data_IF_083109894656
#
_entry.id   IF_083109894656
#
_cell.length_a   1.000
_cell.length_b   1.000
_cell.length_c   1.000
_cell.angle_alpha   90.00
_cell.angle_beta   90.00
_cell.angle_gamma   90.00
#
_symmetry.space_group_name_H-M   'P 1'
#
loop_
_entity.id
_entity.type
_entity.pdbx_description
1 polymer ?
#
# COMPACT_ATOMS: atom_id res chain seq x y z
N UNK A 1 4.09 14.90 38.29
CA UNK A 1 4.93 14.61 36.84
C UNK A 1 4.59 13.34 36.02
N UNK A 2 3.64 13.08 35.56
CA UNK A 2 3.05 13.33 34.07
C UNK A 2 4.24 12.28 33.42
N UNK A 3 4.11 11.23 33.29
CA UNK A 3 3.24 10.78 31.21
C UNK A 3 4.61 9.95 30.91
N UNK A 4 4.25 8.59 30.21
CA UNK A 4 3.69 8.12 29.89
C UNK A 4 4.03 7.13 28.53
N UNK A 5 3.24 5.82 28.77
CA UNK A 5 3.38 4.73 28.17
C UNK A 5 3.30 4.99 26.41
N UNK A 6 4.97 4.51 26.12
CA UNK A 6 5.19 4.32 24.98
C UNK A 6 6.05 2.84 24.52
N UNK A 7 4.89 1.49 24.77
CA UNK A 7 5.55 0.85 23.75
C UNK A 7 3.88 -0.07 23.55
N UNK A 8 3.57 0.73 22.85
CA UNK A 8 1.90 0.46 22.54
C UNK A 8 1.92 -0.11 21.14
N UNK A 9 2.56 -0.64 20.41
CA UNK A 9 2.73 -1.20 19.25
C UNK A 9 4.06 -2.05 19.10
N UNK A 10 3.45 -3.28 19.91
CA UNK A 10 3.69 -4.15 19.61
C UNK A 10 3.49 -5.16 18.39
N UNK A 11 4.36 -5.32 17.71
CA UNK A 11 4.54 -5.78 16.33
C UNK A 11 3.40 -6.72 15.60
N UNK A 12 2.95 -6.02 14.52
CA UNK A 12 2.24 -6.87 13.63
C UNK A 12 3.65 -7.86 12.69
N UNK A 13 3.75 -8.59 13.16
CA UNK A 13 5.12 -9.60 12.52
C UNK A 13 4.41 -10.19 11.63
N UNK A 14 4.22 -9.58 10.49
CA UNK A 14 4.35 -10.26 8.72
C UNK A 14 5.20 -10.54 8.45
N UNK A 15 5.71 -12.07 8.93
CA UNK A 15 6.46 -13.17 8.38
C UNK A 15 6.31 -13.27 6.88
N UNK A 16 6.36 -12.28 6.18
CA UNK A 16 7.12 -12.45 4.79
C UNK A 16 8.42 -13.00 4.53
N UNK A 17 9.08 -14.39 4.38
CA UNK A 17 10.04 -15.00 4.28
C UNK A 17 11.04 -13.96 3.19
N UNK A 18 11.65 -12.94 3.66
CA UNK A 18 12.14 -12.32 3.12
C UNK A 18 13.74 -12.67 2.24
N UNK A 19 13.49 -13.20 1.25
CA UNK A 19 14.48 -13.42 0.21
C UNK A 19 15.14 -12.08 -0.18
N UNK A 20 15.84 -11.10 0.68
CA UNK A 20 16.70 -10.00 -0.16
C UNK A 20 17.04 -9.48 -1.04
N UNK A 21 15.65 -9.97 -2.12
CA UNK A 21 15.91 -9.03 -3.39
C UNK A 21 16.11 -7.64 -3.51
N UNK A 22 17.10 -7.40 -3.89
CA UNK A 22 17.50 -5.98 -4.08
C UNK A 22 16.21 -5.14 -4.35
N UNK A 23 15.79 -3.86 -3.65
CA UNK A 23 15.04 -3.07 -3.89
C UNK A 23 15.31 -2.79 -5.68
N UNK A 24 13.97 -2.63 -6.50
CA UNK A 24 13.88 -1.39 -7.39
C UNK A 24 14.59 -0.89 -7.43
N UNK A 25 14.26 0.18 -6.41
CA UNK A 25 15.02 1.50 -6.12
C UNK A 25 16.07 1.31 -6.04
N UNK A 26 16.75 0.30 -5.33
CA UNK A 26 18.18 0.46 -5.05
C UNK A 26 19.14 0.55 -6.28
N UNK A 27 18.40 -0.68 -7.51
CA UNK A 27 18.91 -0.57 -9.03
C UNK A 27 19.06 0.69 -9.88
N UNK A 28 18.04 1.53 -9.04
CA UNK A 28 17.68 2.38 -10.08
C UNK A 28 18.69 3.86 -9.53
N UNK A 29 18.83 3.92 -7.67
CA UNK A 29 20.19 4.82 -7.23
C UNK A 29 20.99 4.58 -7.96
N UNK A 30 21.49 2.81 -7.47
CA UNK A 30 22.87 2.59 -8.23
C UNK A 30 23.28 3.00 -9.91
N UNK A 31 21.77 2.99 -10.74
CA UNK A 31 22.26 3.75 -12.20
C UNK A 31 22.50 5.43 -12.13
N UNK A 32 22.28 5.94 -10.97
CA UNK A 32 22.36 7.45 -10.85
C UNK A 32 21.15 8.13 -11.10
N UNK A 33 19.85 7.46 -11.15
CA UNK A 33 19.11 8.15 -10.63
C UNK A 33 18.51 8.79 -9.55
N UNK A 34 18.45 9.69 -9.43
CA UNK A 34 17.82 10.96 -7.97
C UNK A 34 16.33 9.72 -7.57
N UNK A 35 16.51 9.40 -5.93
CA UNK A 35 15.35 8.98 -5.39
C UNK A 35 14.27 8.96 -5.73
N UNK A 36 13.65 10.42 -5.96
CA UNK A 36 12.47 10.72 -6.13
C UNK A 36 11.67 10.35 -7.79
N UNK A 37 12.42 10.72 -8.65
CA UNK A 37 12.23 10.43 -9.79
C UNK A 37 12.47 8.98 -10.33
N UNK A 38 13.05 7.84 -9.33
CA UNK A 38 13.21 6.90 -10.09
C UNK A 38 11.88 5.84 -9.23
N UNK A 39 11.31 6.69 -8.02
CA UNK A 39 9.64 5.89 -7.05
C UNK A 39 8.75 6.75 -8.46
N UNK A 40 8.92 7.88 -9.30
CA UNK A 40 8.18 8.39 -9.90
C UNK A 40 8.25 6.97 -10.93
N UNK A 41 9.14 6.64 -11.60
CA UNK A 41 9.30 5.74 -12.49
C UNK A 41 8.93 4.71 -12.36
N UNK A 42 9.19 4.26 -11.48
CA UNK A 42 8.88 2.98 -10.59
C UNK A 42 7.30 2.65 -10.16
N UNK A 43 6.23 4.14 -10.17
CA UNK A 43 4.95 4.41 -9.90
C UNK A 43 4.61 3.79 -11.44
N UNK A 44 4.95 4.61 -12.45
CA UNK A 44 4.44 4.84 -13.85
C UNK A 44 4.32 3.60 -14.07
N UNK A 45 5.56 2.70 -14.25
CA UNK A 45 5.61 1.43 -14.99
C UNK A 45 5.17 0.15 -13.87
N UNK A 46 4.34 0.98 -13.00
CA UNK A 46 3.78 -0.52 -11.64
C UNK A 46 4.77 -1.27 -11.31
N UNK A 47 5.75 -1.08 -10.72
CA UNK A 47 7.10 -1.40 -10.04
C UNK A 47 6.86 -2.87 -11.07
N UNK A 48 6.87 -3.10 -11.78
CA UNK A 48 7.60 -4.23 -12.95
C UNK A 48 8.76 -4.95 -12.68
N UNK A 49 9.93 -3.78 -13.47
CA UNK A 49 11.27 -4.35 -13.40
C UNK A 49 12.07 -3.02 -13.51
N UNK A 50 13.58 -3.27 -13.32
CA UNK A 50 14.14 -1.66 -13.18
C UNK A 50 14.49 -1.13 -14.59
N UNK A 51 14.40 -1.79 -15.23
CA UNK A 51 14.98 -1.89 -16.92
C UNK A 51 13.54 -0.90 -17.28
N UNK A 52 12.25 -1.28 -17.09
CA UNK A 52 11.07 -0.63 -17.30
C UNK A 52 11.36 0.78 -17.54
N UNK A 53 11.08 0.80 -16.04
CA UNK A 53 11.63 2.09 -15.16
C UNK A 53 12.20 2.80 -15.54
N UNK A 54 13.62 2.76 -15.69
CA UNK A 54 15.05 3.04 -16.73
C UNK A 54 14.75 3.57 -17.83
N UNK A 55 13.61 2.87 -18.97
CA UNK A 55 13.45 3.22 -20.12
C UNK A 55 12.58 4.26 -19.84
N UNK A 56 11.25 4.36 -19.14
CA UNK A 56 10.35 5.22 -18.49
C UNK A 56 11.40 6.94 -18.05
N UNK A 57 12.19 6.44 -17.02
CA UNK A 57 13.25 8.10 -16.95
C UNK A 57 13.75 8.46 -18.09
N UNK A 58 14.48 7.63 -19.42
CA UNK A 58 14.85 8.19 -20.36
C UNK A 58 14.15 8.79 -21.62
N UNK A 59 12.89 8.15 -21.19
CA UNK A 59 12.05 9.00 -22.55
C UNK A 59 11.20 9.77 -22.07
N UNK A 60 11.39 10.26 -20.70
CA UNK A 60 10.45 11.64 -19.68
C UNK A 60 11.44 12.70 -18.94
N UNK A 61 13.55 12.34 -19.59
CA UNK A 61 14.31 12.93 -19.14
C UNK A 61 14.12 14.93 -19.54
N UNK A 62 13.44 15.22 -20.32
CA UNK A 62 13.20 16.48 -20.33
C UNK A 62 12.09 17.16 -19.68
N UNK A 63 10.99 16.38 -19.18
CA UNK A 63 10.15 16.47 -18.25
C UNK A 63 10.33 17.54 -16.91
N UNK A 64 10.00 18.82 -16.52
CA UNK A 64 9.60 19.10 -15.68
C UNK A 64 8.75 18.87 -14.30
N UNK A 65 7.78 18.17 -14.67
CA UNK A 65 6.73 17.74 -13.85
C UNK A 65 7.42 15.94 -13.17
N UNK A 66 8.85 15.81 -14.10
CA UNK A 66 9.86 14.86 -13.01
C UNK A 66 10.20 15.57 -11.75
N UNK A 67 10.18 16.44 -11.71
CA UNK A 67 10.84 17.16 -9.81
C UNK A 67 9.36 17.34 -9.02
N UNK A 68 8.41 17.61 -9.53
CA UNK A 68 6.96 18.00 -8.45
C UNK A 68 6.84 16.75 -7.73
N UNK A 69 6.86 16.83 -6.20
CA UNK A 69 6.15 15.75 -5.37
C UNK A 69 5.13 15.27 -5.81
N UNK A 70 5.02 13.65 -5.82
CA UNK A 70 4.06 12.70 -6.77
C UNK A 70 2.77 12.86 -5.24
N UNK A 71 1.73 13.48 -5.43
CA UNK A 71 0.08 12.94 -4.85
C UNK A 71 0.43 11.46 -4.97
N UNK A 72 1.13 10.91 -4.15
CA UNK A 72 0.69 9.84 -4.06
C UNK A 72 -0.75 9.32 -2.92
N UNK A 73 -1.50 8.87 -4.06
CA UNK A 73 -2.61 8.18 -2.88
C UNK A 73 -2.81 6.95 -2.45
N UNK A 74 -2.65 6.99 -0.89
CA UNK A 74 -2.68 5.76 -0.02
C UNK A 74 -4.83 5.02 0.35
N UNK A 75 -4.77 3.85 -0.23
CA UNK A 75 -5.70 3.11 0.66
C UNK A 75 -5.25 2.06 1.91
N UNK A 76 -5.64 2.05 2.82
CA UNK A 76 -5.44 1.18 3.66
C UNK A 76 -6.21 0.18 3.73
N UNK A 77 -5.60 -1.25 3.47
CA UNK A 77 -6.44 -1.83 3.85
C UNK A 77 -6.62 -3.02 5.10
N UNK A 78 -7.31 -2.53 5.75
CA UNK A 78 -7.50 -3.22 7.21
C UNK A 78 -7.95 -5.08 6.80
N UNK A 79 -7.43 -5.67 7.78
CA UNK A 79 -8.38 -6.70 8.13
C UNK A 79 -9.06 -6.95 9.32
N UNK A 80 -10.31 -7.15 9.95
CA UNK A 80 -10.96 -7.17 10.84
C UNK A 80 -10.25 -8.74 11.52
N UNK A 81 -10.33 -8.23 13.31
CA UNK A 81 -9.94 -9.43 14.33
C UNK A 81 -10.26 -9.32 15.24
N UNK A 82 -10.42 -10.76 15.68
CA UNK A 82 -11.14 -10.72 17.16
C UNK A 82 -12.96 -10.73 16.67
N UNK A 83 -13.32 -10.02 17.78
CA UNK A 83 -15.12 -10.04 17.86
C UNK A 83 -15.80 -9.54 16.42
N UNK A 84 -15.01 -8.64 15.95
CA UNK A 84 -15.21 -7.91 14.87
C UNK A 84 -15.59 -9.00 13.57
N UNK A 85 -14.62 -9.77 13.40
CA UNK A 85 -13.96 -10.52 12.56
C UNK A 85 -15.03 -11.64 12.71
N UNK A 86 -15.60 -11.96 13.91
CA UNK A 86 -16.65 -13.55 14.45
C UNK A 86 -17.79 -12.70 13.83
N UNK A 87 -18.34 -11.77 13.86
CA UNK A 87 -19.68 -11.05 13.69
C UNK A 87 -19.74 -11.00 12.51
N UNK A 88 -18.57 -10.59 11.25
CA UNK A 88 -18.81 -10.50 9.81
C UNK A 88 -18.34 -11.72 9.02
N UNK A 89 -18.24 -12.88 9.75
CA UNK A 89 -18.33 -14.04 9.42
C UNK A 89 -19.56 -14.88 9.38
N UNK A 90 -20.15 -14.75 10.27
CA UNK A 90 -21.53 -15.47 10.79
C UNK A 90 -22.37 -14.48 10.28
N UNK A 91 -22.62 -13.13 9.79
CA UNK A 91 -22.87 -12.45 8.62
C UNK A 91 -22.55 -12.68 7.42
N UNK A 92 -21.94 -13.45 7.26
CA UNK A 92 -21.58 -14.12 5.73
C UNK A 92 -22.12 -15.48 5.76
N UNK A 93 -22.08 -16.00 6.68
CA UNK A 93 -22.82 -17.48 6.60
C UNK A 93 -24.05 -17.33 6.37
N UNK A 94 -25.04 -16.35 7.22
CA UNK A 94 -26.20 -16.48 7.13
C UNK A 94 -26.73 -15.52 5.87
N UNK A 95 -25.70 -14.65 5.27
CA UNK A 95 -26.54 -14.28 4.23
C UNK A 95 -26.56 -15.26 3.27
N UNK A 96 -25.28 -15.92 2.83
CA UNK A 96 -25.31 -17.25 2.25
C UNK A 96 -26.74 -18.12 1.51
N UNK A 97 -26.72 -18.62 3.21
CA UNK A 97 -28.38 -19.10 3.60
C UNK A 97 -29.71 -18.66 3.07
N UNK A 98 -29.99 -17.32 3.65
CA UNK A 98 -31.06 -16.18 3.53
C UNK A 98 -30.83 -16.38 1.55
N UNK A 99 -29.92 -15.96 0.89
CA UNK A 99 -30.10 -15.57 -0.70
C UNK A 99 -29.64 -16.29 -1.29
N UNK A 100 -29.17 -17.52 -1.12
CA UNK A 100 -28.15 -18.30 -2.18
C UNK A 100 -26.97 -17.78 -2.49
N UNK A 101 -25.75 -18.59 -3.34
CA UNK A 101 -24.48 -17.33 -3.26
C UNK A 101 -25.18 -17.22 -4.33
N UNK A 102 -24.32 -15.70 -4.71
CA UNK A 102 -24.57 -14.34 -5.18
C UNK A 102 -22.74 -13.95 -6.02
N UNK A 103 -23.15 -13.17 -6.92
CA UNK A 103 -21.92 -12.44 -6.53
C UNK A 103 -21.11 -11.75 -5.22
N UNK A 104 -22.17 -11.12 -4.71
CA UNK A 104 -21.40 -10.22 -3.36
C UNK A 104 -20.67 -11.40 -2.73
N UNK A 105 -21.17 -13.05 -2.70
CA UNK A 105 -20.33 -13.92 -1.69
C UNK A 105 -19.64 -14.26 -2.37
N UNK A 106 -18.33 -13.53 -3.49
CA UNK A 106 -16.84 -13.95 -4.65
C UNK A 106 -16.21 -13.41 -3.54
N UNK A 107 -16.56 -12.13 -2.83
CA UNK A 107 -15.65 -11.36 -1.98
C UNK A 107 -15.85 -10.94 -1.05
N UNK A 108 -14.64 -11.02 0.16
CA UNK A 108 -15.04 -10.99 1.75
C UNK A 108 -16.01 -9.70 1.79
N UNK A 109 -16.92 -9.22 2.88
CA UNK A 109 -17.28 -7.99 3.36
C UNK A 109 -15.95 -7.34 2.88
N UNK A 110 -16.42 -6.30 2.61
CA UNK A 110 -15.48 -5.09 2.73
C UNK A 110 -16.25 -3.59 2.74
N UNK A 111 -15.67 -2.78 3.96
CA UNK A 111 -16.30 -1.22 3.89
C UNK A 111 -14.64 -0.54 3.45
N UNK A 112 -15.91 1.11 3.26
CA UNK A 112 -14.61 1.88 3.04
C UNK A 112 -14.78 2.78 3.81
N UNK A 113 -13.85 2.86 4.67
CA UNK A 113 -14.05 3.68 5.98
C UNK A 113 -13.49 5.31 5.83
N UNK A 114 -12.69 5.66 4.79
CA UNK A 114 -12.00 6.92 4.17
C UNK A 114 -11.65 7.26 2.53
N UNK A 115 -12.23 7.86 2.40
CA UNK A 115 -11.03 7.98 0.68
C UNK A 115 -9.99 8.33 1.06
N UNK A 116 -9.20 8.27 -0.23
CA UNK A 116 -7.52 8.28 -0.46
C UNK A 116 -7.00 9.36 0.18
N UNK A 117 -6.20 9.18 0.87
CA UNK A 117 -4.98 10.57 1.01
C UNK A 117 -4.15 10.69 0.48
N UNK A 118 -3.34 11.62 0.40
CA UNK A 118 -1.80 11.57 0.09
C UNK A 118 -1.00 11.48 1.59
N UNK A 119 0.26 11.42 0.93
CA UNK A 119 1.31 11.56 1.80
C UNK A 119 1.66 13.27 3.14
N UNK A 120 1.03 13.95 2.19
CA UNK A 120 1.11 15.32 3.27
C UNK A 120 0.13 15.15 4.55
N UNK A 121 -1.18 14.63 4.07
CA UNK A 121 -1.80 14.33 5.05
C UNK A 121 -1.42 13.22 6.49
N UNK A 122 0.00 12.27 6.20
CA UNK A 122 0.96 11.79 7.56
C UNK A 122 1.30 12.62 8.12
N UNK A 123 0.66 13.78 8.75
CA UNK A 123 1.40 14.44 10.08
C UNK A 123 0.96 13.61 11.45
N UNK A 124 2.05 13.01 12.10
CA UNK A 124 1.55 12.99 13.53
C UNK A 124 1.17 13.95 14.15
N UNK A 125 0.18 13.01 15.39
CA UNK A 125 -0.15 14.11 15.89
C UNK A 125 0.93 15.18 17.17
#
# INVERSE_FOLDING_TARGET
MAAGETQLYAKVSNKHKGRSTPSLLDTLLGMGFPAHTALKALAATGRKTAEEASDWLRCHRNDPSLDDPIPQEYALFLCPTGPLLEKLEEFWKDSKRQCAKNRAHEVFPHITLCDFFTKENIQPP
#
